data_IF_304601327575
#
_entry.id   IF_304601327575
#
_cell.length_a   1.000
_cell.length_b   1.000
_cell.length_c   1.000
_cell.angle_alpha   90.00
_cell.angle_beta   90.00
_cell.angle_gamma   90.00
#
_symmetry.space_group_name_H-M   'P 1'
#
loop_
_entity.id
_entity.type
_entity.pdbx_description
1 polymer ?
#
# COMPACT_ATOMS: atom_id res chain seq x y z
N UNK A 1 -11.34 -1.19 3.14
CA UNK A 1 -10.27 -1.89 3.39
C UNK A 1 -9.26 -0.48 3.55
N UNK A 2 -8.65 -0.63 5.32
CA UNK A 2 -7.73 -0.30 5.77
C UNK A 2 -6.51 0.59 5.09
N UNK A 3 -5.98 -1.01 4.54
CA UNK A 3 -4.75 -0.92 3.57
C UNK A 3 -5.18 0.17 2.37
N UNK A 4 -6.43 0.03 1.62
CA UNK A 4 -6.61 1.42 0.63
C UNK A 4 -6.48 2.57 1.05
N UNK A 5 -7.15 2.72 2.44
CA UNK A 5 -7.24 4.18 3.02
C UNK A 5 -6.17 4.80 3.18
N UNK A 6 -5.15 3.68 3.97
CA UNK A 6 -3.56 3.96 4.73
C UNK A 6 -2.72 4.40 3.10
N UNK A 7 -2.78 3.57 2.03
CA UNK A 7 -2.19 3.93 1.54
C UNK A 7 -2.57 5.23 0.04
N UNK A 8 -3.69 5.32 0.22
CA UNK A 8 -4.02 6.73 -0.46
C UNK A 8 -3.65 8.47 0.10
N UNK A 9 -3.84 7.87 1.69
CA UNK A 9 -3.76 8.91 2.37
C UNK A 9 -1.75 9.20 2.72
N UNK A 10 -1.25 8.26 2.62
CA UNK A 10 0.26 8.46 2.61
C UNK A 10 0.59 9.28 1.30
N UNK A 11 0.07 8.64 0.10
CA UNK A 11 0.20 9.14 -1.10
C UNK A 11 -0.02 10.42 -0.75
N UNK A 12 -1.14 10.89 -0.48
CA UNK A 12 -1.95 12.22 -0.63
C UNK A 12 -0.97 13.45 0.50
N UNK A 13 -0.38 12.88 1.68
CA UNK A 13 0.66 13.67 2.54
C UNK A 13 1.85 13.95 1.97
N UNK A 14 2.21 12.64 0.79
CA UNK A 14 3.89 12.99 0.47
C UNK A 14 3.66 13.25 -0.56
N UNK A 15 2.24 13.90 -1.37
CA UNK A 15 2.22 14.73 -2.94
C UNK A 15 2.58 13.51 -3.88
N UNK A 16 2.26 11.91 -3.56
CA UNK A 16 3.44 10.89 -4.45
C UNK A 16 1.90 10.74 -5.12
N UNK A 17 2.20 10.53 -6.91
CA UNK A 17 1.47 10.13 -7.42
C UNK A 17 1.62 8.64 -7.40
N UNK A 18 0.10 8.29 -8.31
CA UNK A 18 -0.11 6.56 -8.06
C UNK A 18 0.81 6.18 -9.42
N UNK A 19 1.43 6.98 -10.55
CA UNK A 19 2.54 6.65 -11.53
C UNK A 19 3.30 6.62 -10.79
N UNK A 20 3.76 7.99 -10.20
CA UNK A 20 5.22 7.46 -9.26
C UNK A 20 5.37 6.68 -8.47
N UNK A 21 4.77 5.88 -8.22
CA UNK A 21 4.96 4.50 -7.33
C UNK A 21 4.72 3.43 -7.98
N UNK A 22 4.07 3.43 -9.29
CA UNK A 22 3.95 2.28 -10.03
C UNK A 22 5.30 2.39 -10.39
N UNK A 23 6.20 3.36 -10.87
CA UNK A 23 7.34 2.90 -11.39
C UNK A 23 8.62 2.33 -10.74
N UNK A 24 8.16 3.60 -9.57
CA UNK A 24 9.02 2.77 -8.48
C UNK A 24 9.42 1.45 -7.96
N UNK A 25 7.96 0.87 -7.48
CA UNK A 25 7.45 -0.53 -7.09
C UNK A 25 8.06 -1.45 -7.71
N UNK A 26 7.89 -0.87 -9.56
CA UNK A 26 7.68 -2.26 -10.70
C UNK A 26 6.47 -2.31 -10.76
N UNK A 27 5.66 -2.00 -9.90
CA UNK A 27 4.27 -2.42 -10.49
C UNK A 27 3.49 -2.19 -11.20
N UNK A 28 2.75 -2.73 -11.98
CA UNK A 28 1.77 -1.79 -13.06
C UNK A 28 0.43 -0.99 -12.76
N UNK A 29 0.62 0.55 -13.15
CA UNK A 29 -0.36 1.11 -12.68
C UNK A 29 -1.64 0.48 -12.26
N UNK A 30 -2.33 0.24 -13.08
CA UNK A 30 -3.48 -0.15 -13.06
C UNK A 30 -3.56 -1.66 -11.57
N UNK A 31 -2.59 -2.52 -11.51
CA UNK A 31 -2.64 -3.13 -10.05
C UNK A 31 -2.72 -1.87 -8.83
N UNK A 32 -1.52 -0.64 -8.88
CA UNK A 32 -1.61 0.34 -7.31
C UNK A 32 -3.15 0.57 -7.74
N UNK A 33 -3.94 1.51 -8.59
CA UNK A 33 -5.36 1.52 -8.67
C UNK A 33 -6.53 0.42 -8.16
N UNK A 34 -5.75 -0.54 -8.71
CA UNK A 34 -7.04 -1.61 -7.94
C UNK A 34 -6.70 -1.60 -6.61
N UNK A 35 -5.54 -1.56 -5.98
CA UNK A 35 -5.00 -1.36 -4.81
C UNK A 35 -5.71 -0.60 -3.44
N UNK A 36 -5.42 0.90 -4.16
CA UNK A 36 -6.46 1.95 -4.02
C UNK A 36 -7.63 1.96 -4.24
N UNK A 37 -8.33 1.27 -4.62
CA UNK A 37 -9.91 1.15 -5.14
C UNK A 37 -10.36 -0.45 -4.67
N UNK A 38 -9.98 -0.95 -3.71
CA UNK A 38 -10.53 -2.19 -2.81
C UNK A 38 -10.43 -2.81 -3.68
N UNK A 39 -10.92 -2.69 -5.08
CA UNK A 39 -11.05 -4.16 -6.12
C UNK A 39 -10.22 -5.55 -6.08
N UNK A 40 -8.62 -5.22 -5.35
CA UNK A 40 -7.45 -6.47 -5.05
C UNK A 40 -6.93 -6.17 -4.04
N UNK A 41 -7.14 -7.47 -3.78
CA UNK A 41 -5.96 -7.33 -2.44
C UNK A 41 -4.64 -7.64 -2.51
N UNK A 42 -3.63 -7.22 -2.23
CA UNK A 42 -2.48 -7.28 -2.50
C UNK A 42 -1.44 -8.14 -2.05
N UNK A 43 -0.62 -8.30 -2.64
CA UNK A 43 -0.27 -9.75 -2.15
C UNK A 43 1.30 -9.18 -0.79
N UNK A 44 1.83 -9.78 0.08
CA UNK A 44 3.15 -9.60 0.86
C UNK A 44 4.01 -8.92 0.41
N UNK A 45 4.28 -9.76 -0.96
CA UNK A 45 5.75 -8.94 -1.71
C UNK A 45 5.48 -7.77 -2.68
N UNK A 46 4.16 -7.48 -2.72
CA UNK A 46 3.72 -6.11 -3.61
C UNK A 46 3.80 -4.94 -2.24
N UNK A 47 3.23 -5.97 -0.84
CA UNK A 47 3.31 -4.67 0.27
C UNK A 47 4.59 -4.38 0.01
N UNK A 48 5.77 -4.89 0.14
CA UNK A 48 7.40 -4.83 0.02
C UNK A 48 7.35 -4.07 -0.68
N UNK A 49 7.36 -4.04 -1.96
CA UNK A 49 7.81 -3.66 -3.16
C UNK A 49 7.45 -2.14 -2.92
N UNK A 50 6.10 -2.15 -2.57
CA UNK A 50 5.00 -0.51 -2.07
C UNK A 50 5.92 0.01 -0.93
N UNK A 51 6.62 -0.30 0.09
CA UNK A 51 6.92 0.04 1.20
C UNK A 51 8.26 0.58 0.77
N UNK A 52 9.21 -0.36 0.27
CA UNK A 52 10.11 -0.03 -0.32
C UNK A 52 10.18 1.46 -2.02
N UNK A 53 9.46 1.29 -2.24
CA UNK A 53 9.37 2.26 -3.03
C UNK A 53 8.82 3.24 -2.73
N UNK A 54 8.15 3.28 -1.39
CA UNK A 54 7.76 5.25 -0.83
C UNK A 54 8.38 5.31 0.47
N UNK A 55 9.51 4.59 0.62
CA UNK A 55 10.65 4.75 1.54
C UNK A 55 12.06 5.70 0.53
N UNK A 56 12.01 4.86 -1.12
CA UNK A 56 12.68 5.51 -1.84
C UNK A 56 12.22 6.75 -2.01
N UNK A 57 10.93 7.24 -2.74
CA UNK A 57 10.07 8.49 -2.68
C UNK A 57 9.92 9.72 -1.82
N UNK A 58 10.19 9.11 -0.93
CA UNK A 58 10.18 10.18 -0.10
C UNK A 58 11.49 10.00 1.17
N UNK A 59 12.40 9.45 0.50
CA UNK A 59 14.17 9.82 1.43
C UNK A 59 14.00 9.53 3.37
N UNK A 60 12.93 8.48 4.02
CA UNK A 60 12.59 8.34 4.80
C UNK A 60 12.66 6.52 5.24
N UNK A 61 13.97 6.39 5.21
CA UNK A 61 14.12 4.89 5.48
C UNK A 61 14.30 4.77 7.08
N UNK A 62 12.48 4.43 6.99
CA UNK A 62 11.75 4.07 8.34
C UNK A 62 10.90 2.28 7.70
N UNK A 63 12.13 1.61 8.85
CA UNK A 63 10.85 0.20 8.95
C UNK A 63 9.64 0.34 9.51
N UNK A 64 9.02 1.23 9.85
CA UNK A 64 7.82 1.78 10.03
C UNK A 64 6.81 1.52 9.37
N UNK A 65 7.03 1.90 7.77
CA UNK A 65 6.03 2.15 6.96
C UNK A 65 5.61 0.39 6.17
N UNK A 66 6.47 -0.55 6.44
CA UNK A 66 6.28 -1.41 5.85
C UNK A 66 5.42 -2.10 6.78
N UNK A 67 5.08 -2.19 7.81
CA UNK A 67 4.53 -2.11 9.42
C UNK A 67 3.33 -1.75 9.93
N UNK A 68 3.41 -0.55 8.92
CA UNK A 68 2.16 0.44 9.31
C UNK A 68 0.77 -0.32 7.74
N UNK A 69 1.76 -0.59 6.69
CA UNK A 69 1.17 -1.43 5.85
C UNK A 69 0.69 -2.64 6.30
N UNK A 70 1.48 -3.54 6.72
CA UNK A 70 1.06 -4.88 7.32
C UNK A 70 -0.03 -4.90 7.93
N UNK A 71 0.43 -3.81 9.20
CA UNK A 71 -1.08 -4.13 10.17
C UNK A 71 -2.24 -3.83 9.74
N UNK A 72 -2.54 -2.29 8.99
CA UNK A 72 -4.13 -2.30 8.31
C UNK A 72 -4.34 -3.59 7.42
N UNK A 73 -3.37 -4.20 6.38
CA UNK A 73 -3.87 -5.48 6.18
C UNK A 73 -4.70 -6.79 6.98
N UNK A 74 -4.00 -7.03 8.04
CA UNK A 74 -3.85 -8.12 9.14
C UNK A 74 -5.64 -7.65 10.16
N UNK A 75 -5.80 -5.88 9.63
CA UNK A 75 -6.97 -5.71 10.18
C UNK A 75 -7.92 -5.71 9.15
N UNK A 76 -7.80 -5.87 8.27
CA UNK A 76 -8.81 -6.11 7.07
C UNK A 76 -8.73 -7.53 6.88
N UNK A 77 -7.91 -8.52 7.18
CA UNK A 77 -7.97 -9.97 7.57
C UNK A 77 -9.24 -10.42 8.34
N UNK A 78 -8.52 -10.06 9.44
CA UNK A 78 -9.88 -9.89 10.94
C UNK A 78 -11.44 -9.18 10.30
N UNK A 79 -11.37 -8.30 9.65
CA UNK A 79 -13.22 -8.03 9.26
C UNK A 79 -13.42 -8.75 8.44
N UNK A 80 -12.82 -9.39 7.57
CA UNK A 80 -13.17 -10.43 6.30
C UNK A 80 -13.31 -11.82 7.11
N UNK A 81 -13.24 -11.94 8.04
CA UNK A 81 -12.89 -13.20 8.86
C UNK A 81 -14.90 -12.98 9.42
N UNK A 82 -15.10 -12.07 9.66
CA UNK A 82 -16.68 -12.37 10.21
C UNK A 82 -17.61 -12.42 9.06
N UNK A 83 -17.72 -13.81 8.51
CA UNK A 83 -18.78 -14.12 7.87
C UNK A 83 -18.94 -15.66 8.05
N UNK A 84 -19.14 -16.35 9.08
CA UNK A 84 -19.58 -17.48 9.30
C UNK A 84 -20.28 -17.66 10.47
#
# INVERSE_FOLDING_TARGET
MQFSTALKQFLNEHNITQTKLAIESGIHRTQITQYCTIKRRPSLESIIAISDALQTLTGIKSMKISVLFIRALREDIKKGGMTC
#
